data_IF_089875189666
#
_entry.id   IF_089875189666
#
_cell.length_a   1.000
_cell.length_b   1.000
_cell.length_c   1.000
_cell.angle_alpha   90.00
_cell.angle_beta   90.00
_cell.angle_gamma   90.00
#
_symmetry.space_group_name_H-M   'P 1'
#
loop_
_entity.id
_entity.type
_entity.pdbx_description
1 polymer ?
#
# COMPACT_ATOMS: atom_id res chain seq x y z
N UNK A 1 3.21 0.59 2.66
CA UNK A 1 2.34 0.99 2.62
C UNK A 1 0.95 0.99 2.87
N UNK A 2 0.30 1.43 3.92
CA UNK A 2 -0.99 0.51 4.21
C UNK A 2 -2.30 0.84 3.71
N UNK A 3 -3.31 0.75 3.63
CA UNK A 3 -4.41 0.94 2.79
C UNK A 3 -4.91 2.37 3.14
N UNK A 4 -4.59 2.82 4.52
CA UNK A 4 -4.66 4.40 5.13
C UNK A 4 -3.86 5.35 4.26
N UNK A 5 -2.44 4.89 4.19
CA UNK A 5 -1.52 5.79 3.82
C UNK A 5 -1.55 5.89 2.09
N UNK A 6 -2.54 4.38 1.69
CA UNK A 6 -2.63 4.65 0.20
C UNK A 6 -3.70 5.88 -0.14
N UNK A 7 -5.33 6.15 0.77
CA UNK A 7 -6.01 6.74 0.59
C UNK A 7 -5.47 8.20 0.84
N UNK A 8 -5.10 8.72 1.77
CA UNK A 8 -4.18 9.59 2.50
C UNK A 8 -3.46 10.08 1.17
N UNK A 9 -2.69 9.71 0.38
CA UNK A 9 -1.33 9.76 -0.36
C UNK A 9 -2.52 10.36 -1.92
N UNK A 10 -3.43 9.70 -2.21
CA UNK A 10 -4.41 9.63 -3.21
C UNK A 10 -4.98 11.27 -3.18
N UNK A 11 -5.69 11.90 -2.05
CA UNK A 11 -6.38 13.06 -1.68
C UNK A 11 -5.00 13.78 -2.09
N UNK A 12 -3.80 13.80 -1.13
CA UNK A 12 -2.72 14.44 -1.11
C UNK A 12 -2.49 14.87 -2.13
N UNK A 13 -2.12 14.00 -3.21
CA UNK A 13 -1.51 14.18 -4.41
C UNK A 13 -2.33 15.10 -5.65
N UNK A 14 -3.91 14.45 -5.37
CA UNK A 14 -4.70 15.51 -6.46
C UNK A 14 -5.42 16.82 -5.93
N UNK A 15 -4.99 16.90 -4.63
CA UNK A 15 -5.21 18.13 -3.87
C UNK A 15 -3.79 18.94 -4.66
N UNK A 16 -2.16 19.00 -4.79
CA UNK A 16 -1.12 19.46 -5.06
C UNK A 16 -1.35 19.66 -6.72
N UNK A 17 -1.86 18.59 -7.07
CA UNK A 17 -2.07 18.78 -8.61
C UNK A 17 -3.13 19.45 -9.20
N UNK A 18 -3.75 20.35 -8.24
CA UNK A 18 -5.22 20.98 -8.33
C UNK A 18 -6.44 20.50 -9.13
N UNK A 19 -6.64 19.08 -8.87
CA UNK A 19 -7.44 18.61 -9.56
C UNK A 19 -9.17 18.95 -8.99
N UNK A 20 -10.04 18.61 -9.89
CA UNK A 20 -11.16 19.39 -9.46
C UNK A 20 -11.76 18.27 -8.32
N UNK A 21 -11.90 16.80 -8.24
CA UNK A 21 -11.70 15.75 -7.64
C UNK A 21 -10.46 15.22 -6.84
N UNK A 22 -10.72 14.62 -5.94
CA UNK A 22 -9.87 13.99 -5.08
C UNK A 22 -9.91 12.85 -5.06
N UNK A 23 -10.84 11.82 -6.16
CA UNK A 23 -11.24 10.40 -5.66
C UNK A 23 -9.92 10.28 -7.41
N UNK A 24 -9.24 10.72 -8.34
CA UNK A 24 -8.31 10.45 -9.19
C UNK A 24 -7.21 9.56 -8.73
N UNK A 25 -7.84 7.94 -9.46
CA UNK A 25 -6.92 7.08 -8.93
C UNK A 25 -5.07 7.41 -8.95
N UNK A 26 -4.53 6.69 -7.72
CA UNK A 26 -2.93 6.65 -8.21
C UNK A 26 -2.35 5.38 -9.03
N UNK A 27 -1.44 5.20 -9.94
CA UNK A 27 -1.21 4.53 -10.96
C UNK A 27 -1.50 3.21 -10.95
N UNK A 28 -0.87 2.63 -9.77
CA UNK A 28 -1.24 1.27 -9.49
C UNK A 28 -2.45 1.30 -8.72
N UNK A 29 -3.53 1.86 -8.93
CA UNK A 29 -4.80 1.32 -8.73
C UNK A 29 -5.13 1.24 -9.72
N UNK A 30 -5.23 1.36 -10.85
CA UNK A 30 -5.40 0.89 -12.37
C UNK A 30 -4.92 -0.47 -12.83
N UNK A 31 -4.39 -0.85 -11.96
CA UNK A 31 -4.06 -2.82 -11.74
C UNK A 31 -5.28 -3.40 -12.55
N UNK A 32 -4.87 -4.05 -13.14
CA UNK A 32 -6.27 -5.29 -13.30
C UNK A 32 -6.95 -6.18 -12.19
N UNK A 33 -5.62 -6.26 -11.53
CA UNK A 33 -5.62 -7.48 -10.37
C UNK A 33 -5.20 -6.89 -8.36
N UNK A 34 -5.70 -6.57 -7.52
CA UNK A 34 -5.69 -6.31 -6.25
C UNK A 34 -5.49 -7.76 -5.28
N UNK A 35 -5.14 -7.42 -4.28
CA UNK A 35 -5.25 -8.66 -3.24
C UNK A 35 -4.82 -8.41 -1.79
N UNK A 36 -5.29 -8.80 -0.76
CA UNK A 36 -5.02 -8.24 0.77
C UNK A 36 -3.67 -9.81 0.95
N UNK A 37 -2.66 -8.68 1.79
CA UNK A 37 -1.29 -9.78 2.06
C UNK A 37 -1.27 -9.69 3.60
N UNK A 38 -1.29 -10.77 4.29
CA UNK A 38 -1.17 -10.78 5.58
C UNK A 38 0.90 -10.49 6.30
N UNK A 39 0.99 -9.87 6.78
CA UNK A 39 1.88 -9.34 7.18
C UNK A 39 2.78 -10.07 8.19
N UNK A 40 1.59 -10.80 9.26
CA UNK A 40 2.59 -11.44 10.44
C UNK A 40 3.33 -12.30 10.37
N UNK A 41 4.59 -11.61 10.71
CA UNK A 41 5.80 -13.05 10.89
C UNK A 41 5.99 -14.48 11.95
N UNK A 42 6.91 -14.70 11.98
CA UNK A 42 7.05 -16.44 12.26
C UNK A 42 6.81 -15.94 14.20
N UNK A 43 7.15 -14.91 14.72
CA UNK A 43 7.25 -14.54 16.01
C UNK A 43 6.19 -13.55 16.73
N UNK A 44 5.67 -12.87 15.61
CA UNK A 44 5.13 -11.19 16.20
C UNK A 44 4.33 -11.16 14.60
N UNK A 45 3.12 -10.79 15.33
CA UNK A 45 1.74 -10.43 15.32
C UNK A 45 1.74 -8.92 13.59
N UNK A 46 2.67 -8.14 14.91
CA UNK A 46 2.83 -7.06 14.04
C UNK A 46 4.22 -7.53 13.14
N UNK A 47 4.81 -7.24 12.07
CA UNK A 47 6.37 -7.74 11.74
C UNK A 47 6.69 -6.19 11.72
N UNK A 48 8.14 -6.82 11.75
CA UNK A 48 9.02 -5.35 11.52
C UNK A 48 9.42 -5.44 9.94
N UNK A 49 10.36 -4.72 8.70
CA UNK A 49 10.54 -5.01 7.84
C UNK A 49 11.50 -5.49 6.98
N UNK A 50 12.34 -5.75 8.17
CA UNK A 50 12.87 -6.98 7.46
C UNK A 50 12.80 -8.40 7.47
N UNK A 51 11.46 -9.14 8.25
CA UNK A 51 10.99 -10.40 7.93
C UNK A 51 9.81 -9.87 7.20
N UNK A 52 9.24 -8.46 7.02
CA UNK A 52 8.39 -8.80 6.05
C UNK A 52 9.06 -8.68 4.21
N UNK A 53 10.20 -8.20 4.15
CA UNK A 53 10.91 -8.15 3.11
C UNK A 53 11.35 -9.75 3.04
N UNK A 54 11.77 -10.45 3.71
CA UNK A 54 11.88 -11.72 3.16
C UNK A 54 10.60 -12.79 2.90
N UNK A 55 9.85 -12.77 3.66
CA UNK A 55 7.93 -13.10 2.82
C UNK A 55 8.12 -12.43 1.71
N UNK A 56 8.26 -11.40 1.35
CA UNK A 56 8.04 -10.74 0.19
C UNK A 56 9.17 -11.17 -1.01
N UNK A 57 10.14 -10.74 -0.84
CA UNK A 57 11.32 -11.43 -2.09
C UNK A 57 11.48 -12.77 -1.92
N UNK A 58 11.59 -13.28 -1.15
CA UNK A 58 11.89 -14.65 -1.02
C UNK A 58 10.95 -15.66 -0.39
N UNK A 59 9.75 -15.41 -0.58
CA UNK A 59 8.42 -16.34 -0.52
C UNK A 59 8.77 -17.26 0.92
N UNK A 60 9.52 -16.54 2.09
CA UNK A 60 9.55 -17.28 3.08
C UNK A 60 9.38 -16.87 4.61
#
# INVERSE_FOLDING_TARGET
MGIPIVTSARINKNQVSNKPYLNEPLFFETFRSAGLVKTSSLSHHVTDSAAGAVALVTGR
#
